data_IF_371004958559
#
_entry.id   IF_371004958559
#
_cell.length_a   1.000
_cell.length_b   1.000
_cell.length_c   1.000
_cell.angle_alpha   90.00
_cell.angle_beta   90.00
_cell.angle_gamma   90.00
#
_symmetry.space_group_name_H-M   'P 1'
#
loop_
_entity.id
_entity.type
_entity.pdbx_description
1 polymer ?
#
# COMPACT_ATOMS: atom_id res chain seq x y z
N UNK A 1 1.51 -27.71 -7.70
CA UNK A 1 2.83 -26.62 -7.54
C UNK A 1 2.13 -24.98 -6.86
N UNK A 2 3.00 -24.81 -6.10
CA UNK A 2 2.04 -24.27 -5.05
C UNK A 2 1.62 -22.34 -5.90
N UNK A 3 2.03 -22.14 -6.76
CA UNK A 3 1.48 -21.14 -7.88
C UNK A 3 0.13 -21.31 -8.01
N UNK A 4 -0.15 -22.87 -8.29
CA UNK A 4 -1.55 -23.24 -8.88
C UNK A 4 -2.44 -22.55 -7.86
N UNK A 5 -2.14 -22.56 -6.42
CA UNK A 5 -2.85 -22.43 -5.16
C UNK A 5 -3.49 -20.95 -5.26
N UNK A 6 -2.62 -20.23 -5.56
CA UNK A 6 -2.93 -18.53 -5.35
C UNK A 6 -3.93 -18.15 -5.50
N UNK A 7 -5.25 -17.61 -5.31
CA UNK A 7 -6.15 -17.25 -5.09
C UNK A 7 -6.43 -15.96 -5.78
N UNK A 8 -6.56 -15.73 -6.91
CA UNK A 8 -6.63 -13.74 -7.22
C UNK A 8 -8.04 -13.08 -6.67
N UNK A 9 -7.56 -11.94 -6.20
CA UNK A 9 -8.45 -10.71 -5.45
C UNK A 9 -8.65 -9.46 -6.31
N UNK A 10 -10.04 -9.33 -6.30
CA UNK A 10 -10.32 -8.57 -6.92
C UNK A 10 -9.82 -6.89 -6.34
N UNK A 11 -9.30 -6.18 -7.12
CA UNK A 11 -8.48 -4.85 -6.59
C UNK A 11 -9.25 -3.62 -6.65
N UNK A 12 -9.57 -3.03 -5.24
CA UNK A 12 -10.91 -1.85 -5.80
C UNK A 12 -9.60 -0.68 -6.09
N UNK A 13 -9.50 -0.69 -7.28
CA UNK A 13 -8.52 0.63 -7.86
C UNK A 13 -8.67 1.79 -8.03
N UNK A 14 -10.52 2.49 -7.59
CA UNK A 14 -10.84 3.66 -7.05
C UNK A 14 -10.96 3.90 -6.37
N UNK A 15 -11.09 2.79 -4.96
CA UNK A 15 -10.84 3.31 -3.50
C UNK A 15 -9.31 3.73 -3.45
N UNK A 16 -8.44 2.76 -4.16
CA UNK A 16 -7.16 2.79 -3.54
C UNK A 16 -6.88 4.11 -4.42
N UNK A 17 -6.84 4.68 -5.93
CA UNK A 17 -6.72 5.92 -6.07
C UNK A 17 -7.02 7.02 -5.34
N UNK A 18 -8.02 7.04 -4.76
CA UNK A 18 -7.99 7.99 -4.03
C UNK A 18 -7.69 7.89 -2.74
N UNK A 19 -7.18 6.85 -2.06
CA UNK A 19 -6.27 6.97 -0.58
C UNK A 19 -4.75 7.24 -1.05
N UNK A 20 -4.45 6.84 -2.28
CA UNK A 20 -3.24 7.31 -2.53
C UNK A 20 -3.26 8.62 -2.67
N UNK A 21 -3.81 9.77 -3.27
CA UNK A 21 -4.23 10.79 -3.39
C UNK A 21 -4.22 11.57 -2.02
N UNK A 22 -5.00 11.30 -0.91
CA UNK A 22 -5.21 11.56 0.57
C UNK A 22 -3.84 11.56 1.38
N UNK A 23 -3.17 10.81 0.98
CA UNK A 23 -2.15 10.14 1.79
C UNK A 23 -1.35 11.43 0.87
N UNK A 24 -0.78 10.89 -0.24
CA UNK A 24 -0.27 12.57 -0.54
C UNK A 24 -0.08 13.78 -0.04
N UNK A 25 -1.50 14.28 -0.10
CA UNK A 25 -2.05 15.55 0.26
C UNK A 25 -1.83 15.08 1.53
N UNK A 26 -1.50 14.38 2.76
CA UNK A 26 -1.44 14.63 4.23
C UNK A 26 -0.24 14.71 4.32
N UNK A 27 0.23 13.60 3.81
CA UNK A 27 2.10 13.25 4.55
C UNK A 27 3.21 13.52 3.36
N UNK A 28 2.79 14.03 1.96
CA UNK A 28 3.62 14.98 1.38
C UNK A 28 5.07 14.09 0.91
N UNK A 29 5.67 14.26 1.27
CA UNK A 29 7.16 13.44 1.11
C UNK A 29 7.77 12.10 1.86
N UNK A 30 6.54 12.65 3.54
CA UNK A 30 6.49 10.60 4.04
C UNK A 30 5.97 9.78 3.63
N UNK A 31 4.69 10.23 2.19
CA UNK A 31 4.08 9.12 1.43
C UNK A 31 4.76 9.09 0.33
N UNK A 32 5.45 7.81 -0.08
CA UNK A 32 6.07 7.30 -1.45
C UNK A 32 5.31 6.43 -2.09
N UNK A 33 4.99 6.81 -3.68
CA UNK A 33 4.76 5.54 -4.34
C UNK A 33 5.53 5.15 -5.16
N UNK A 34 7.01 5.55 -5.79
CA UNK A 34 8.30 5.35 -6.09
C UNK A 34 8.07 3.39 -6.10
N UNK A 35 8.38 2.99 -7.53
CA UNK A 35 8.96 1.98 -7.82
C UNK A 35 9.61 1.11 -6.88
N UNK A 36 11.13 1.66 -6.84
CA UNK A 36 12.20 1.32 -6.29
C UNK A 36 11.65 1.45 -4.83
N UNK A 37 10.84 2.43 -3.77
CA UNK A 37 10.77 2.08 -2.33
C UNK A 37 9.66 0.85 -2.30
N UNK A 38 8.66 1.07 -3.59
CA UNK A 38 7.90 -0.08 -2.92
C UNK A 38 8.57 -1.44 -2.93
N UNK A 39 8.86 -1.92 -4.40
CA UNK A 39 10.10 -3.19 -4.39
C UNK A 39 10.48 -3.63 -3.20
N UNK A 40 11.45 -2.47 -2.31
CA UNK A 40 12.18 -2.81 -0.82
C UNK A 40 11.25 -3.35 -0.16
N UNK A 41 9.69 -2.97 0.38
CA UNK A 41 8.66 -3.38 1.04
C UNK A 41 8.09 -4.22 0.64
N UNK A 42 8.52 -4.98 -0.73
CA UNK A 42 7.78 -6.01 -0.86
C UNK A 42 8.77 -7.41 -0.97
N UNK A 43 9.84 -7.29 -0.58
CA UNK A 43 10.97 -8.08 -0.92
C UNK A 43 10.32 -9.22 0.40
N UNK A 44 10.26 -10.79 -0.16
CA UNK A 44 10.29 -11.79 0.65
C UNK A 44 11.32 -12.79 0.30
N UNK A 45 11.41 -13.87 1.12
CA UNK A 45 12.57 -15.18 0.57
C UNK A 45 11.25 -15.94 0.24
N UNK A 46 10.56 -15.49 -0.26
CA UNK A 46 9.13 -17.22 -0.41
C UNK A 46 9.44 -17.31 -2.44
N UNK A 47 9.13 -18.25 -3.00
CA UNK A 47 9.22 -18.62 -4.15
C UNK A 47 7.95 -17.80 -4.93
N UNK A 48 6.91 -16.46 -4.66
CA UNK A 48 5.61 -16.30 -4.93
C UNK A 48 6.31 -15.13 -5.70
N UNK A 49 5.47 -14.51 -6.43
CA UNK A 49 5.74 -13.37 -7.28
C UNK A 49 5.63 -12.33 -6.48
N UNK A 50 6.86 -11.09 -6.26
CA UNK A 50 6.88 -9.99 -5.90
C UNK A 50 5.37 -9.22 -5.99
N UNK A 51 4.62 -8.78 -4.75
CA UNK A 51 3.25 -8.27 -4.52
C UNK A 51 3.51 -6.99 -3.75
N UNK A 52 4.14 -6.08 -4.65
CA UNK A 52 4.24 -3.97 -3.90
C UNK A 52 3.37 -4.07 -3.62
N UNK A 53 3.23 -3.22 -2.74
CA UNK A 53 1.89 -2.36 -2.02
C UNK A 53 1.80 -1.46 -3.16
N UNK A 54 0.58 -0.22 -3.01
CA UNK A 54 0.70 0.78 -3.53
C UNK A 54 1.21 1.91 -3.14
N UNK A 55 1.57 2.11 -1.89
CA UNK A 55 1.95 3.22 -1.64
C UNK A 55 3.05 2.73 -0.39
N UNK A 56 3.89 3.52 0.59
CA UNK A 56 4.80 3.55 1.52
C UNK A 56 4.65 4.39 2.59
N UNK A 57 4.27 4.38 3.75
CA UNK A 57 3.76 6.02 4.60
C UNK A 57 5.15 5.87 5.94
N UNK A 58 5.63 6.84 6.22
CA UNK A 58 6.74 6.90 7.13
C UNK A 58 6.14 7.89 7.93
N UNK A 59 5.66 7.21 8.97
CA UNK A 59 5.09 7.54 10.04
C UNK A 59 5.58 7.89 11.11
N UNK A 60 5.18 9.03 12.01
CA UNK A 60 6.12 9.35 13.39
C UNK A 60 5.26 9.48 14.26
N UNK A 61 4.06 8.95 14.40
CA UNK A 61 3.13 9.19 15.21
C UNK A 61 1.75 8.20 15.59
N UNK A 62 1.60 8.05 16.62
CA UNK A 62 -0.30 7.34 16.51
C UNK A 62 -1.31 7.92 16.11
N UNK A 63 -1.06 9.69 15.59
CA UNK A 63 -2.26 10.04 14.67
C UNK A 63 -1.89 9.50 13.56
N UNK A 64 -0.51 10.09 12.72
CA UNK A 64 -0.70 9.62 11.74
C UNK A 64 -1.30 8.29 11.01
N UNK A 65 -0.96 6.90 12.03
CA UNK A 65 -1.09 5.74 11.56
C UNK A 65 -2.91 5.68 11.47
N UNK A 66 -3.64 6.25 12.67
CA UNK A 66 -4.96 6.49 13.03
C UNK A 66 -5.71 7.30 11.99
N UNK A 67 -4.81 8.21 11.19
CA UNK A 67 -5.39 8.88 10.18
C UNK A 67 -5.23 7.96 8.37
N UNK A 68 -3.98 7.36 7.87
CA UNK A 68 -3.88 6.46 7.34
C UNK A 68 -5.33 5.39 7.54
N UNK A 69 -5.35 4.78 8.21
CA UNK A 69 -6.43 3.87 8.57
C UNK A 69 -7.84 3.86 8.41
N UNK A 70 -8.37 5.19 9.21
CA UNK A 70 -9.36 6.18 8.73
C UNK A 70 -9.74 6.58 6.99
N UNK A 71 -8.64 6.82 6.24
CA UNK A 71 -8.43 7.20 5.21
C UNK A 71 -9.30 5.69 4.79
N UNK A 72 -8.41 4.55 4.68
CA UNK A 72 -8.39 3.55 4.11
C UNK A 72 -10.18 2.83 4.40
N UNK A 73 -10.33 3.25 5.83
CA UNK A 73 -11.83 2.47 5.82
C UNK A 73 -12.76 3.41 5.36
N UNK A 74 -12.60 4.79 4.90
CA UNK A 74 -13.73 4.88 4.10
C UNK A 74 -13.95 5.02 2.44
N UNK A 75 -12.90 4.51 1.91
CA UNK A 75 -12.79 3.47 0.58
C UNK A 75 -12.58 2.26 0.52
N UNK A 76 -13.10 1.52 1.02
CA UNK A 76 -13.57 -0.25 1.19
C UNK A 76 -13.77 -0.44 -0.19
#
# INVERSE_FOLDING_TARGET
MALSDLNPVERNEEGIAAVLGILKQRFGERFQTGEAIRGQHAHTTTYIPTQAPDGVAFVETTEDVQEIVRACAAHR
#
